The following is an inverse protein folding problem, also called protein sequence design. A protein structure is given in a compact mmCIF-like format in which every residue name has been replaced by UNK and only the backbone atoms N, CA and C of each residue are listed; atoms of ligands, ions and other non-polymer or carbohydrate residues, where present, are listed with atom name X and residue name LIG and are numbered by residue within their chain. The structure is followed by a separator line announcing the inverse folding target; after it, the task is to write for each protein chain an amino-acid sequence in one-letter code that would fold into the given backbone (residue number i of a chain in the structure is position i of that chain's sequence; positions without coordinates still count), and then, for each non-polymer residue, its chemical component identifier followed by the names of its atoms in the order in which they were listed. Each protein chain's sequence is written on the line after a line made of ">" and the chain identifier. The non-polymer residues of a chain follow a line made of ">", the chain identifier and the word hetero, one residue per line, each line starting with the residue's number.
data_IF_391756537000
#
_entry.id   IF_391756537000
#
_cell.length_a   1.000
_cell.length_b   1.000
_cell.length_c   1.000
_cell.angle_alpha   90.00
_cell.angle_beta   90.00
_cell.angle_gamma   90.00
#
_symmetry.space_group_name_H-M   'P 1'
#
loop_
_entity.id
_entity.type
_entity.pdbx_description
1 polymer ?
#
# COMPACT_ATOMS: atom_id res chain seq x y z
N UNK A 1 6.91 9.71 -0.79
CA UNK A 1 6.18 8.69 -0.94
C UNK A 1 4.75 9.15 -0.15
N UNK A 2 3.96 9.52 -1.09
CA UNK A 2 2.47 9.41 -0.02
C UNK A 2 2.58 8.12 1.19
N UNK A 3 2.19 8.97 2.33
CA UNK A 3 1.65 7.79 3.45
C UNK A 3 0.13 7.75 3.52
N UNK A 4 -0.08 6.72 3.98
CA UNK A 4 -1.93 6.77 4.42
C UNK A 4 -1.74 7.59 5.37
N UNK A 5 -1.17 8.10 6.09
CA UNK A 5 -1.45 9.23 7.15
C UNK A 5 -1.33 10.74 6.05
N UNK A 6 -0.72 10.38 5.25
CA UNK A 6 -1.17 11.42 4.20
C UNK A 6 -2.18 12.18 3.77
N UNK A 7 -2.99 10.86 3.20
CA UNK A 7 -4.22 10.18 3.04
C UNK A 7 -5.10 11.08 3.69
N UNK A 8 -5.26 10.65 4.58
CA UNK A 8 -5.80 10.74 6.20
C UNK A 8 -5.87 12.66 6.28
N UNK A 9 -4.89 13.30 6.41
CA UNK A 9 -5.23 14.64 6.28
C UNK A 9 -5.48 15.74 4.88
N UNK A 10 -5.93 14.94 3.93
CA UNK A 10 -6.22 15.41 3.22
C UNK A 10 -7.71 15.27 2.97
N UNK A 11 -8.56 13.99 3.45
CA UNK A 11 -9.65 13.79 3.92
C UNK A 11 -10.85 14.60 4.94
N UNK A 12 -11.45 15.36 4.01
CA UNK A 12 -12.66 16.21 4.81
C UNK A 12 -13.72 15.86 5.15
N UNK A 13 -14.41 16.47 6.19
CA UNK A 13 -15.49 16.05 6.86
C UNK A 13 -16.51 15.68 5.45
N UNK A 14 -17.46 15.34 5.21
CA UNK A 14 -18.35 14.42 4.03
C UNK A 14 -17.40 14.79 3.01
N UNK A 15 -16.77 14.80 2.56
CA UNK A 15 -15.85 14.31 1.24
C UNK A 15 -15.95 13.18 0.12
N UNK A 16 -16.57 13.52 -1.22
CA UNK A 16 -16.76 11.90 -1.49
C UNK A 16 -14.81 11.34 -2.10
N UNK A 17 -15.06 10.51 -1.80
CA UNK A 17 -13.63 9.53 -2.36
C UNK A 17 -13.89 8.61 -3.42
N UNK A 18 -12.29 8.50 -3.95
CA UNK A 18 -12.90 7.18 -5.03
C UNK A 18 -11.32 6.99 -4.77
N UNK A 19 -11.22 5.18 -5.77
CA UNK A 19 -9.89 4.53 -5.87
C UNK A 19 -9.66 3.83 -7.10
N UNK A 20 -8.24 4.17 -7.27
CA UNK A 20 -8.22 3.51 -8.64
C UNK A 20 -7.04 2.48 -8.49
N UNK A 21 -6.83 1.58 -8.70
CA UNK A 21 -5.62 0.69 -8.88
C UNK A 21 -5.29 0.27 -10.27
N UNK A 22 -3.69 0.41 -9.96
CA UNK A 22 -3.19 -0.20 -11.48
C UNK A 22 -2.90 -1.70 -11.50
N UNK A 23 -3.39 -2.36 -12.93
CA UNK A 23 -3.37 -3.76 -13.26
C UNK A 23 -1.86 -3.95 -13.54
N UNK A 24 -1.26 -5.09 -12.54
CA UNK A 24 0.21 -5.44 -12.97
C UNK A 24 1.21 -3.96 -12.89
N UNK A 25 0.72 -3.05 -12.35
CA UNK A 25 1.60 -1.77 -12.70
C UNK A 25 3.33 -1.56 -12.76
N UNK A 26 3.89 -2.67 -12.39
CA UNK A 26 5.33 -2.78 -12.32
C UNK A 26 5.97 -3.00 -13.59
N UNK A 27 5.03 -4.13 -14.22
CA UNK A 27 5.40 -4.77 -15.51
C UNK A 27 5.27 -3.81 -16.39
N UNK A 28 4.50 -2.68 -16.46
CA UNK A 28 4.22 -1.36 -17.34
C UNK A 28 5.44 -0.72 -17.75
N UNK A 29 6.49 -1.36 -16.31
CA UNK A 29 7.91 -0.26 -16.85
C UNK A 29 9.16 -1.10 -17.36
N UNK A 30 9.97 -0.48 -18.76
CA UNK A 30 10.61 -1.59 -18.98
C UNK A 30 12.18 -1.14 -18.13
N UNK A 31 12.64 -1.92 -18.25
CA UNK A 31 13.94 -2.15 -17.57
C UNK A 31 14.97 -2.29 -19.12
N UNK A 32 16.25 -1.13 -18.82
CA UNK A 32 17.46 -0.92 -19.56
C UNK A 32 18.11 -2.07 -20.17
N UNK A 33 18.08 -2.35 -21.16
CA UNK A 33 18.43 -3.76 -21.81
C UNK A 33 19.91 -4.08 -21.05
N UNK A 34 20.51 -3.29 -20.87
CA UNK A 34 21.82 -3.56 -20.08
C UNK A 34 21.90 -3.98 -18.34
N UNK A 35 20.70 -3.74 -18.09
CA UNK A 35 20.26 -4.17 -16.73
C UNK A 35 19.43 -5.41 -16.65
N UNK A 36 18.59 -5.71 -18.13
CA UNK A 36 18.20 -7.12 -17.76
C UNK A 36 18.68 -8.23 -17.48
N UNK A 37 20.23 -8.48 -17.71
CA UNK A 37 20.98 -9.57 -17.69
C UNK A 37 21.08 -9.91 -15.65
N UNK A 38 20.89 -8.99 -15.07
CA UNK A 38 20.49 -8.93 -13.42
C UNK A 38 19.20 -9.59 -13.23
N UNK A 39 18.32 -9.74 -13.89
CA UNK A 39 16.78 -10.33 -13.62
C UNK A 39 16.40 -11.59 -14.25
N UNK A 40 18.05 -12.43 -14.57
CA UNK A 40 17.22 -13.70 -15.05
C UNK A 40 17.31 -14.84 -14.33
N UNK A 41 16.46 -15.74 -14.86
CA UNK A 41 15.84 -16.52 -13.67
C UNK A 41 15.98 -18.01 -14.73
N UNK A 42 16.07 -18.92 -14.11
CA UNK A 42 16.13 -20.42 -14.31
C UNK A 42 14.63 -20.91 -14.17
N UNK A 43 14.02 -21.59 -15.77
CA UNK A 43 12.88 -22.27 -15.23
C UNK A 43 13.12 -23.74 -17.04
N UNK A 44 12.46 -24.41 -15.71
CA UNK A 44 12.46 -25.62 -16.65
C UNK A 44 13.29 -26.33 -17.97
N UNK A 45 14.95 -26.19 -17.71
CA UNK A 45 15.91 -26.23 -18.15
C UNK A 45 15.97 -24.71 -19.59
N UNK A 46 15.33 -23.93 -18.87
CA UNK A 46 15.52 -22.97 -20.17
C UNK A 46 16.03 -21.22 -18.61
N UNK A 47 17.01 -20.73 -19.60
CA UNK A 47 17.13 -19.10 -18.80
C UNK A 47 16.55 -18.35 -19.77
N UNK A 48 15.52 -17.36 -18.41
CA UNK A 48 14.42 -16.19 -19.02
C UNK A 48 15.06 -15.02 -18.67
N UNK A 49 14.67 -13.88 -18.79
CA UNK A 49 15.15 -12.75 -18.60
C UNK A 49 13.89 -11.84 -18.20
N UNK A 50 13.86 -10.89 -17.62
CA UNK A 50 12.96 -9.78 -17.32
C UNK A 50 13.06 -8.75 -18.37
N UNK A 51 12.26 -8.39 -19.24
CA UNK A 51 12.31 -7.24 -19.98
C UNK A 51 11.42 -5.92 -19.29
N UNK A 52 10.86 -6.02 -18.35
CA UNK A 52 10.34 -5.24 -17.64
C UNK A 52 10.44 -5.50 -16.25
N UNK A 53 9.93 -3.95 -15.15
CA UNK A 53 10.65 -4.20 -13.65
C UNK A 53 9.38 -5.61 -13.13
N UNK A 54 9.98 -6.16 -12.68
CA UNK A 54 9.39 -7.72 -12.18
C UNK A 54 8.90 -7.51 -10.52
N UNK A 55 8.37 -8.12 -9.85
CA UNK A 55 8.15 -8.36 -8.38
C UNK A 55 9.01 -8.60 -7.45
N UNK A 56 9.05 -8.12 -6.37
CA UNK A 56 10.65 -8.49 -5.75
C UNK A 56 11.70 -8.08 -5.89
N UNK A 57 11.50 -7.25 -6.60
CA UNK A 57 12.65 -6.48 -6.16
C UNK A 57 12.96 -5.54 -5.44
N UNK A 58 13.44 -5.00 -4.29
CA UNK A 58 13.74 -4.18 -3.24
C UNK A 58 13.34 -2.73 -3.91
N UNK A 59 14.24 -2.43 -5.02
CA UNK A 59 14.15 -0.99 -5.54
C UNK A 59 12.83 -0.53 -6.37
N UNK A 60 11.63 -1.70 -6.66
CA UNK A 60 10.72 -1.75 -7.52
C UNK A 60 9.82 -0.56 -6.81
N UNK A 61 9.72 -0.56 -5.83
CA UNK A 61 8.31 0.40 -5.30
C UNK A 61 8.88 1.94 -5.25
N UNK A 62 9.96 1.72 -4.98
CA UNK A 62 11.16 3.12 -5.17
C UNK A 62 10.54 4.25 -6.61
N UNK A 63 11.30 3.20 -7.47
CA UNK A 63 11.39 3.38 -8.99
C UNK A 63 10.01 3.43 -9.24
N UNK A 64 9.07 2.91 -9.19
CA UNK A 64 7.77 3.65 -9.35
C UNK A 64 6.86 4.37 -8.67
N UNK A 65 7.13 4.63 -7.59
CA UNK A 65 6.74 5.77 -6.94
C UNK A 65 7.28 7.03 -7.44
N UNK A 66 8.82 6.91 -7.75
CA UNK A 66 9.41 8.19 -8.70
C UNK A 66 8.59 8.48 -9.93
N UNK A 67 8.52 7.36 -10.49
CA UNK A 67 7.78 7.51 -11.41
C UNK A 67 6.29 8.09 -11.93
N UNK A 68 5.48 7.99 -11.21
CA UNK A 68 3.93 8.37 -10.81
C UNK A 68 4.01 9.99 -10.12
N UNK A 69 4.98 10.37 -9.34
CA UNK A 69 4.71 11.66 -8.87
C UNK A 69 4.57 12.73 -9.87
N UNK A 70 5.47 12.79 -11.01
CA UNK A 70 4.86 13.59 -12.19
C UNK A 70 3.21 13.53 -12.74
N UNK A 71 2.83 12.41 -12.67
CA UNK A 71 1.01 12.15 -12.82
C UNK A 71 0.25 12.87 -12.11
N UNK A 72 0.69 12.40 -10.57
CA UNK A 72 -0.08 13.05 -9.77
C UNK A 72 0.41 14.51 -9.38
N UNK A 73 1.56 15.19 -9.85
CA UNK A 73 1.51 16.66 -9.80
C UNK A 73 0.91 17.21 -10.65
N UNK A 74 0.54 16.73 -11.99
CA UNK A 74 -0.23 16.95 -12.97
C UNK A 74 -1.93 17.42 -12.90
N UNK A 75 -2.26 16.25 -12.33
CA UNK A 75 -3.68 16.21 -11.51
C UNK A 75 -3.32 17.26 -10.58
N UNK A 76 -3.31 17.30 -9.74
CA UNK A 76 -3.31 18.68 -8.54
C UNK A 76 -3.31 20.09 -9.58
N UNK A 77 -2.05 20.08 -10.29
CA UNK A 77 -1.80 21.28 -10.85
C UNK A 77 -3.55 21.61 -11.82
N UNK A 78 -4.42 21.02 -11.73
CA UNK A 78 -5.45 20.80 -12.48
C UNK A 78 -7.04 20.65 -11.16
N UNK A 79 -6.35 21.09 -10.39
CA UNK A 79 -7.39 21.25 -8.72
C UNK A 79 -7.59 19.96 -8.38
N UNK A 80 -7.13 18.68 -8.80
CA UNK A 80 -7.61 17.40 -8.31
C UNK A 80 -7.18 17.28 -6.54
N UNK A 81 -7.31 16.67 -5.69
CA UNK A 81 -7.11 16.14 -4.42
C UNK A 81 -7.06 14.51 -5.02
N UNK A 82 -5.53 14.11 -4.97
CA UNK A 82 -4.92 12.64 -5.21
C UNK A 82 -3.72 12.85 -4.67
N UNK A 83 -3.91 10.87 -4.09
CA UNK A 83 -2.78 10.78 -2.99
C UNK A 83 -2.47 9.21 -3.45
N UNK A 84 -0.94 9.29 -3.98
CA UNK A 84 -0.57 7.84 -4.81
C UNK A 84 0.22 7.08 -3.98
N UNK A 85 -0.61 6.18 -3.88
CA UNK A 85 0.48 4.79 -3.01
C UNK A 85 0.93 3.73 -3.59
N UNK A 86 2.03 3.85 -4.27
CA UNK A 86 2.64 2.58 -5.73
C UNK A 86 1.18 2.88 -6.43
N UNK A 87 0.55 1.54 -6.59
CA UNK A 87 -0.18 1.52 -7.54
C UNK A 87 -1.79 1.37 -7.11
N UNK A 88 -1.75 1.91 -5.67
CA UNK A 88 -3.21 1.94 -5.23
C UNK A 88 -3.38 3.88 -5.34
N UNK A 89 -4.51 4.57 -6.01
CA UNK A 89 -4.78 5.52 -5.99
C UNK A 89 -6.07 5.79 -5.11
N UNK A 90 -5.90 6.92 -3.64
CA UNK A 90 -7.07 7.79 -3.44
C UNK A 90 -7.17 9.14 -4.07
N UNK A 91 -8.51 9.16 -4.27
CA UNK A 91 -9.51 10.46 -4.98
C UNK A 91 -9.96 11.34 -4.22
N UNK A 92 -9.96 12.32 -4.46
CA UNK A 92 -11.14 13.02 -3.21
C UNK A 92 -11.98 14.06 -4.24
N UNK A 93 -13.16 14.95 -3.99
CA UNK A 93 -13.91 15.55 -4.24
C UNK A 93 -14.76 16.63 -2.91
N UNK A 94 -15.03 17.53 -2.95
CA UNK A 94 -15.88 18.14 -1.98
C UNK A 94 -17.07 17.82 -2.31
N UNK A 95 -17.65 17.44 -3.83
CA UNK A 95 -18.79 17.66 -4.07
C UNK A 95 -18.28 15.78 -5.33
N UNK A 96 -19.85 15.46 -5.76
CA UNK A 96 -19.39 13.85 -6.39
C UNK A 96 -19.30 14.37 -7.56
N UNK A 97 -19.46 15.45 -7.81
CA UNK A 97 -19.27 16.09 -9.77
C UNK A 97 -17.75 16.06 -9.39
N UNK A 98 -16.90 16.79 -8.35
CA UNK A 98 -15.65 16.85 -8.62
C UNK A 98 -14.40 15.95 -8.36
N UNK A 99 -15.46 14.89 -7.38
CA UNK A 99 -14.84 13.82 -7.40
C UNK A 99 -14.59 12.73 -8.80
N UNK A 100 -16.23 12.49 -9.22
CA UNK A 100 -15.83 12.11 -10.56
C UNK A 100 -15.23 12.48 -11.63
N UNK A 101 -14.91 13.78 -11.93
CA UNK A 101 -14.29 14.42 -12.70
C UNK A 101 -12.81 14.45 -12.61
N UNK A 102 -12.48 13.95 -11.21
CA UNK A 102 -10.97 13.78 -10.93
C UNK A 102 -10.73 12.34 -11.06
N UNK A 103 -11.69 11.38 -11.02
CA UNK A 103 -11.57 10.17 -11.65
C UNK A 103 -11.42 9.86 -12.75
N UNK A 104 -12.26 10.45 -13.94
CA UNK A 104 -12.56 10.94 -15.48
C UNK A 104 -10.91 10.97 -15.70
N UNK A 105 -10.11 12.11 -15.04
CA UNK A 105 -8.98 12.84 -15.61
C UNK A 105 -7.88 11.93 -14.91
N UNK A 106 -7.84 11.27 -14.08
CA UNK A 106 -7.30 10.20 -13.36
C UNK A 106 -6.98 9.04 -14.35
N UNK A 107 -8.08 8.33 -15.08
CA UNK A 107 -8.41 7.25 -15.99
C UNK A 107 -7.58 7.67 -17.10
N UNK A 108 -7.91 8.56 -17.71
CA UNK A 108 -7.94 9.33 -19.60
C UNK A 108 -5.90 9.73 -19.15
N UNK A 109 -5.56 10.42 -18.03
CA UNK A 109 -3.99 10.80 -18.17
C UNK A 109 -3.36 8.83 -17.64
N UNK A 110 -3.55 8.18 -16.91
CA UNK A 110 -2.85 7.13 -16.68
C UNK A 110 -2.94 6.20 -18.26
N UNK A 111 -3.95 6.25 -18.93
CA UNK A 111 -4.40 5.45 -20.11
C UNK A 111 -3.43 5.74 -20.96
N UNK A 112 -3.44 7.13 -21.14
CA UNK A 112 -2.50 7.61 -22.11
C UNK A 112 -0.85 7.72 -21.81
N UNK A 113 -0.52 7.18 -20.81
CA UNK A 113 0.65 6.92 -20.17
C UNK A 113 1.10 5.51 -20.21
N UNK A 114 -0.50 4.96 -20.43
CA UNK A 114 0.38 3.32 -20.98
C UNK A 114 0.01 2.67 -19.53
N UNK A 115 -0.66 3.01 -18.63
CA UNK A 115 -1.17 2.01 -17.40
C UNK A 115 -2.27 1.75 -17.74
N UNK A 116 -2.28 0.31 -17.23
CA UNK A 116 -3.83 -0.28 -17.49
C UNK A 116 -4.66 -0.55 -15.93
N UNK A 117 -5.46 0.26 -15.77
CA UNK A 117 -6.82 0.12 -14.38
C UNK A 117 -7.53 -0.95 -14.27
N UNK A 118 -7.24 -1.74 -13.03
CA UNK A 118 -7.84 -2.44 -12.80
C UNK A 118 -8.94 -2.35 -12.14
N UNK A 119 -10.09 -2.75 -13.07
CA UNK A 119 -11.56 -2.07 -12.64
C UNK A 119 -12.56 -2.97 -11.57
N UNK A 120 -12.13 -4.28 -11.32
CA UNK A 120 -12.68 -4.98 -10.05
C UNK A 120 -11.84 -4.68 -9.13
N UNK A 121 -10.88 -3.88 -9.12
CA UNK A 121 -10.26 -3.17 -7.43
C UNK A 121 -10.45 -2.08 -7.35
N UNK A 122 -10.97 -1.10 -8.42
CA UNK A 122 -10.99 0.07 -8.75
C UNK A 122 -12.76 0.19 -8.19
N UNK A 123 -12.87 1.45 -7.60
CA UNK A 123 -13.97 2.09 -6.84
C UNK A 123 -14.36 3.71 -7.91
N UNK A 124 -14.78 3.66 -8.47
CA UNK A 124 -15.29 4.84 -9.94
C UNK A 124 -16.23 5.15 -9.10
N UNK A 125 -17.26 5.09 -8.60
CA UNK A 125 -18.29 5.48 -7.77
C UNK A 125 -18.12 6.28 -6.80
N UNK A 126 -18.06 7.57 -6.52
CA UNK A 126 -17.19 8.41 -5.34
C UNK A 126 -18.20 8.19 -4.09
N UNK A 127 -17.85 7.50 -3.30
CA UNK A 127 -18.51 7.70 -1.77
C UNK A 127 -17.65 8.03 -0.60
N UNK A 128 -18.67 8.48 0.64
CA UNK A 128 -17.35 8.91 1.74
C UNK A 128 -17.42 8.05 3.15
N UNK A 129 -17.32 6.65 2.16
CA UNK A 129 -16.63 5.47 2.71
C UNK A 129 -16.19 4.62 1.46
N UNK A 130 -14.50 4.56 2.09
CA UNK A 130 -13.82 3.47 0.93
C UNK A 130 -12.95 3.00 1.72
N UNK A 131 -12.33 2.09 1.43
CA UNK A 131 -11.19 1.16 1.52
C UNK A 131 -10.20 1.25 1.50
N UNK A 132 -9.15 1.59 1.80
CA UNK A 132 -7.67 2.34 1.60
C UNK A 132 -6.43 1.57 2.02
N UNK A 133 -5.42 0.74 1.07
CA UNK A 133 -4.50 0.39 2.37
C UNK A 133 -4.71 -0.66 3.13
N UNK A 134 -6.00 -1.33 3.37
CA UNK A 134 -6.38 -2.28 4.36
C UNK A 134 -7.35 -1.81 5.32
N UNK A 135 -7.31 0.15 5.31
CA UNK A 135 -8.40 0.34 6.00
C UNK A 135 -9.81 1.18 5.65
N UNK A 136 -11.03 1.23 6.18
CA UNK A 136 -12.33 2.10 5.63
C UNK A 136 -11.76 3.20 6.34
N UNK A 137 -11.73 3.89 5.35
CA UNK A 137 -11.96 5.32 5.91
C UNK A 137 -13.52 6.09 5.75
N UNK A 138 -14.14 6.46 6.57
CA UNK A 138 -15.47 7.33 6.59
C UNK A 138 -15.30 8.86 6.99
N UNK A 139 -15.69 9.36 5.86
CA UNK A 139 -15.56 10.94 5.99
C UNK A 139 -16.54 11.28 6.80
N UNK A 140 -17.81 11.00 6.65
CA UNK A 140 -19.26 11.56 7.56
C UNK A 140 -18.98 11.75 8.66
N UNK A 141 -18.21 10.25 9.57
CA UNK A 141 -18.14 10.51 10.77
C UNK A 141 -16.79 11.02 11.58
N UNK A 142 -16.03 10.85 10.63
CA UNK A 142 -14.14 11.30 10.30
C UNK A 142 -13.76 9.94 11.00
N UNK A 143 -14.40 8.98 10.89
CA UNK A 143 -13.88 7.35 11.63
C UNK A 143 -12.98 6.28 10.57
N UNK A 144 -12.28 6.03 11.22
CA UNK A 144 -11.47 5.03 10.83
C UNK A 144 -10.72 3.88 11.19
N UNK A 145 -11.52 2.99 10.69
CA UNK A 145 -11.27 1.46 11.29
C UNK A 145 -10.69 0.39 10.10
N UNK A 146 -10.29 -0.79 10.63
CA UNK A 146 -9.57 -1.85 10.14
C UNK A 146 -11.14 -2.19 9.36
N UNK A 147 -10.42 -2.90 8.34
CA UNK A 147 -11.57 -4.05 7.54
C UNK A 147 -11.89 -5.06 8.18
N UNK A 148 -12.99 -5.97 8.30
CA UNK A 148 -12.94 -7.10 8.89
C UNK A 148 -11.97 -7.81 9.17
N UNK A 149 -11.42 -8.12 7.60
CA UNK A 149 -10.39 -9.39 7.24
C UNK A 149 -9.01 -9.31 8.00
N UNK A 150 -8.47 -7.65 8.31
CA UNK A 150 -7.31 -7.12 8.69
C UNK A 150 -7.28 -7.25 10.35
N UNK A 151 -8.91 -7.20 10.92
CA UNK A 151 -9.28 -7.30 11.90
C UNK A 151 -9.12 -8.49 12.69
N UNK A 152 -9.83 -9.18 12.30
CA UNK A 152 -9.52 -10.47 11.99
C UNK A 152 -8.36 -11.68 12.28
N UNK A 153 -7.93 -11.25 11.47
CA UNK A 153 -6.29 -11.76 10.87
C UNK A 153 -5.11 -11.50 12.01
N UNK A 154 -5.39 -9.73 12.04
CA UNK A 154 -4.61 -9.68 13.40
C UNK A 154 -5.32 -10.30 14.49
N UNK A 155 -5.95 -10.32 15.12
CA UNK A 155 -6.42 -11.50 16.24
C UNK A 155 -5.72 -12.69 16.58
N UNK A 156 -6.42 -13.32 15.35
CA UNK A 156 -5.82 -14.65 15.17
C UNK A 156 -3.98 -14.56 15.57
N UNK A 157 -3.41 -14.19 14.79
CA UNK A 157 -2.16 -13.95 15.31
C UNK A 157 -1.61 -13.67 16.26
N UNK A 158 -2.28 -12.38 16.80
CA UNK A 158 -1.70 -12.18 18.29
C UNK A 158 -2.26 -13.72 19.17
N UNK A 159 -3.67 -14.14 18.99
CA UNK A 159 -3.78 -15.37 19.93
C UNK A 159 -3.21 -16.26 19.73
N UNK A 160 -2.49 -16.61 18.74
CA UNK A 160 -1.88 -17.72 18.47
C UNK A 160 -0.36 -17.80 19.16
N UNK A 161 -0.07 -16.49 18.84
CA UNK A 161 1.41 -16.35 19.63
C UNK A 161 1.55 -16.04 20.74
N UNK A 162 0.34 -15.90 21.55
CA UNK A 162 0.01 -15.58 22.61
C UNK A 162 -0.37 -17.93 23.58
N UNK A 163 -0.60 -18.15 22.97
CA UNK A 163 -0.76 -19.33 23.01
C UNK A 163 0.64 -20.31 22.97
N UNK A 164 2.05 -19.51 22.80
CA UNK A 164 3.22 -20.28 22.46
C UNK A 164 3.90 -20.07 23.26
N UNK A 165 4.80 -20.90 24.23
CA UNK A 165 5.75 -20.86 25.44
C UNK A 165 7.22 -20.53 24.38
N UNK A 166 6.97 -21.03 23.39
CA UNK A 166 7.98 -20.55 22.43
C UNK A 166 7.96 -20.11 20.92
N UNK A 167 8.44 -19.14 20.37
CA UNK A 167 7.91 -18.98 18.99
C UNK A 167 9.57 -18.42 18.26
N UNK A 168 9.83 -18.37 17.19
CA UNK A 168 10.80 -18.34 16.06
C UNK A 168 10.37 -16.35 16.10
N UNK A 169 11.97 -16.15 16.06
CA UNK A 169 12.10 -14.31 15.87
C UNK A 169 11.05 -13.53 15.21
N UNK A 170 11.07 -14.79 13.22
CA UNK A 170 10.62 -14.47 12.47
C UNK A 170 8.53 -14.20 12.93
N UNK A 171 7.98 -15.58 13.07
CA UNK A 171 6.56 -15.23 14.12
C UNK A 171 6.09 -13.97 14.59
N UNK A 172 6.87 -14.29 15.91
CA UNK A 172 7.09 -12.20 16.74
C UNK A 172 7.05 -11.35 15.58
N UNK A 173 8.42 -11.25 14.77
CA UNK A 173 8.30 -10.32 13.30
C UNK A 173 6.90 -10.22 12.50
N UNK A 174 6.31 -11.24 12.20
CA UNK A 174 5.36 -11.34 11.45
C UNK A 174 4.29 -10.82 12.41
N UNK A 175 4.06 -10.82 13.49
CA UNK A 175 2.91 -10.01 14.48
C UNK A 175 3.40 -8.50 14.87
N UNK A 176 4.15 -8.25 15.26
CA UNK A 176 5.12 -7.42 15.05
C UNK A 176 4.04 -6.29 14.24
N UNK A 177 4.79 -7.01 12.62
CA UNK A 177 4.36 -6.26 11.56
C UNK A 177 2.88 -6.19 11.52
N UNK A 178 1.74 -7.00 11.47
CA UNK A 178 0.48 -7.05 11.64
C UNK A 178 -0.07 -5.57 12.86
N UNK A 179 0.82 -5.52 13.64
CA UNK A 179 -0.01 -4.51 14.94
C UNK A 179 0.98 -2.95 14.23
N UNK A 180 1.82 -3.10 13.73
CA UNK A 180 2.11 -1.76 13.31
C UNK A 180 1.30 -1.15 12.34
N UNK A 181 0.99 -2.33 11.06
CA UNK A 181 -0.15 -2.22 9.98
C UNK A 181 -1.09 -1.38 10.63
N UNK A 182 -1.83 -1.84 11.62
CA UNK A 182 -3.23 -1.49 12.49
C UNK A 182 -3.51 0.23 13.05
N UNK A 183 -1.71 0.96 13.21
CA UNK A 183 -1.56 1.95 14.18
C UNK A 183 -2.65 3.14 13.56
N UNK A 184 -2.82 3.52 11.86
CA UNK A 184 -3.99 4.43 11.63
C UNK A 184 -5.23 4.49 12.15
N UNK A 185 -5.26 2.95 12.91
CA UNK A 185 -6.91 2.53 12.69
C UNK A 185 -7.20 2.17 14.14
N UNK A 186 -6.23 1.83 15.18
CA UNK A 186 -6.13 1.87 16.58
C UNK A 186 -5.43 2.68 17.74
N UNK A 187 -6.22 3.66 18.32
CA UNK A 187 -5.35 4.63 18.56
C UNK A 187 -3.75 4.54 19.72
N UNK A 188 -4.40 3.45 20.39
CA UNK A 188 -3.13 3.00 21.39
C UNK A 188 -2.74 1.86 21.23
N UNK A 189 -2.43 0.98 19.64
CA UNK A 189 -1.77 0.22 18.76
C UNK A 189 -0.46 0.51 19.73
N UNK A 190 0.13 1.66 19.21
CA UNK A 190 1.64 2.12 20.04
C UNK A 190 2.05 1.83 21.40
N UNK A 191 1.05 1.71 21.92
CA UNK A 191 1.63 1.72 23.36
C UNK A 191 1.72 -0.28 23.57
N UNK A 192 1.24 -0.96 23.04
CA UNK A 192 1.17 -2.15 23.06
C UNK A 192 2.18 -3.19 22.67
N UNK A 193 3.23 -2.10 21.51
CA UNK A 193 3.89 -3.35 20.74
C UNK A 193 5.71 -3.55 21.08
N UNK A 194 5.86 -1.99 21.92
CA UNK A 194 7.16 -1.63 22.41
C UNK A 194 8.39 -2.75 22.96
N UNK A 195 7.52 -3.50 23.65
CA UNK A 195 8.09 -4.75 24.66
C UNK A 195 8.45 -5.46 24.09
N UNK A 196 7.20 -5.92 23.10
CA UNK A 196 7.46 -6.90 21.98
C UNK A 196 8.68 -6.98 21.26
N UNK A 197 8.75 -5.53 20.58
CA UNK A 197 10.08 -5.07 19.30
C UNK A 197 11.23 -5.60 20.19
N UNK A 198 11.79 -4.53 21.54
CA UNK A 198 12.57 -4.81 21.98
C UNK A 198 12.96 -6.26 22.47
N UNK A 199 12.16 -6.86 22.58
CA UNK A 199 12.55 -8.72 23.43
C UNK A 199 12.96 -9.32 22.14
N UNK A 200 12.61 -8.76 21.00
CA UNK A 200 12.58 -9.54 19.51
C UNK A 200 13.90 -9.27 19.28
N UNK A 201 14.48 -7.63 19.56
CA UNK A 201 15.56 -7.18 19.11
C UNK A 201 16.96 -8.08 19.55
N UNK A 202 16.68 -7.48 21.09
CA UNK A 202 17.44 -8.59 21.90
C UNK A 202 17.44 -9.88 21.62
N UNK A 203 16.98 -10.63 21.48
CA UNK A 203 16.57 -11.91 21.00
C UNK A 203 17.46 -12.28 19.89
N UNK A 204 17.66 -11.71 18.54
CA UNK A 204 18.12 -11.56 17.54
C UNK A 204 19.92 -11.30 17.54
N UNK A 205 19.73 -9.82 18.19
CA UNK A 205 21.04 -9.59 18.53
C UNK A 205 21.93 -10.86 19.40
N UNK A 206 21.37 -11.38 20.18
CA UNK A 206 21.79 -12.50 20.92
C UNK A 206 22.41 -14.43 20.43
N UNK A 207 21.37 -14.13 19.05
CA UNK A 207 21.61 -15.45 18.36
C UNK A 207 22.61 -15.12 17.47
N UNK A 208 22.91 -13.75 17.18
CA UNK A 208 24.02 -13.01 15.92
C UNK A 208 25.51 -13.61 16.57
N UNK A 209 25.33 -12.97 18.00
CA UNK A 209 26.71 -13.31 18.31
C UNK A 209 27.35 -14.49 18.89
N UNK A 210 26.62 -15.73 18.09
CA UNK A 210 26.96 -17.15 18.71
C UNK A 210 27.23 -17.58 17.28
N UNK A 211 27.37 -16.74 16.02
CA UNK A 211 28.27 -17.01 14.45
C UNK A 211 29.33 -16.03 14.79
#
# INVERSE_FOLDING_TARGET
>A
MDTFESAIKLVTSKSFMASIDLRHAYYSVPIAEEHQKFLRFYWNGKLFQYTCLPNGISSAPRIFTKLLKPVYSSLRVLGHVNVGYIDDSLLLGETIEECNKNVNDTIELMSKLGFVIHEDKSVFQPSKQIIFLGNIIDSENMIITLTADKKQNLVKECKWLLQRNLAKIRDVAKVIGLIVSSFSAVEFGKLFYRNLEKEKNYSFKKLKRRF
#
